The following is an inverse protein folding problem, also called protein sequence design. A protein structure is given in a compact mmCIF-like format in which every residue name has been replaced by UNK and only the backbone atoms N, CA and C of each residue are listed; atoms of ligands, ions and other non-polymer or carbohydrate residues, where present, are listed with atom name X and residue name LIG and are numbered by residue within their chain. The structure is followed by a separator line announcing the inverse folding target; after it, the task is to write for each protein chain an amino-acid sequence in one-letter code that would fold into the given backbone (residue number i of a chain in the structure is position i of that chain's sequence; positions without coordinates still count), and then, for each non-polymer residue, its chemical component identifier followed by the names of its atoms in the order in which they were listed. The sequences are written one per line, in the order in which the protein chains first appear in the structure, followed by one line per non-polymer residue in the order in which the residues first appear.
data_IF_053427049896
#
_entry.id   IF_053427049896
#
_cell.length_a   1.000
_cell.length_b   1.000
_cell.length_c   1.000
_cell.angle_alpha   90.00
_cell.angle_beta   90.00
_cell.angle_gamma   90.00
#
_symmetry.space_group_name_H-M   'P 1'
#
loop_
_entity.id
_entity.type
_entity.pdbx_description
1 polymer ?
#
# COMPACT_ATOMS: atom_id res chain seq x y z
N UNK A 1 1.02 -8.35 -5.38
CA UNK A 1 1.31 -7.12 -6.11
C UNK A 1 2.77 -6.85 -6.48
N UNK A 2 2.78 -6.44 -7.84
CA UNK A 2 4.05 -5.76 -7.90
C UNK A 2 3.97 -4.54 -7.94
N UNK A 3 4.98 -3.90 -6.75
CA UNK A 3 4.95 -2.53 -6.83
C UNK A 3 5.55 -1.34 -7.73
N UNK A 4 6.14 -1.79 -8.61
CA UNK A 4 6.67 -1.33 -9.86
C UNK A 4 5.76 -1.18 -10.94
N UNK A 5 4.87 -2.63 -11.31
CA UNK A 5 4.25 -2.22 -12.02
C UNK A 5 2.74 -0.89 -11.14
N UNK A 6 2.41 -1.29 -9.93
CA UNK A 6 1.48 -0.58 -9.57
C UNK A 6 1.74 1.28 -9.46
N UNK A 7 3.37 1.85 -8.99
CA UNK A 7 3.66 2.60 -9.37
C UNK A 7 3.65 3.19 -11.14
N UNK A 8 3.99 2.23 -11.53
CA UNK A 8 3.92 2.09 -13.26
C UNK A 8 2.20 2.92 -13.73
N UNK A 9 1.25 1.94 -13.12
CA UNK A 9 -0.15 2.51 -13.87
C UNK A 9 -0.56 3.60 -13.12
N UNK A 10 0.20 4.21 -11.85
CA UNK A 10 0.26 5.64 -11.37
C UNK A 10 0.27 6.75 -11.96
N UNK A 11 1.51 6.36 -12.54
CA UNK A 11 2.55 7.56 -13.20
C UNK A 11 1.61 7.62 -14.90
N UNK A 12 0.92 6.31 -15.54
CA UNK A 12 -0.13 6.22 -16.65
C UNK A 12 -1.29 7.15 -16.68
N UNK A 13 -2.27 6.64 -15.32
CA UNK A 13 -3.04 7.54 -14.95
C UNK A 13 -3.17 9.28 -14.93
N UNK A 14 -1.62 9.66 -14.30
CA UNK A 14 -1.17 11.07 -14.10
C UNK A 14 -0.80 11.83 -15.54
N UNK A 15 -0.09 10.94 -16.46
CA UNK A 15 0.48 11.05 -17.70
C UNK A 15 1.84 11.86 -17.37
N UNK A 16 2.60 11.14 -16.07
CA UNK A 16 4.22 11.24 -15.59
C UNK A 16 5.09 10.32 -16.04
N UNK A 17 5.92 11.12 -16.39
CA UNK A 17 7.35 10.14 -16.79
C UNK A 17 8.19 9.93 -15.08
N UNK A 18 8.93 9.66 -15.72
CA UNK A 18 9.86 8.97 -14.41
C UNK A 18 10.81 10.41 -13.78
N UNK A 19 11.23 11.41 -14.63
CA UNK A 19 11.60 12.49 -14.13
C UNK A 19 10.32 13.99 -13.18
N UNK A 20 9.37 13.22 -13.76
CA UNK A 20 7.90 14.03 -13.32
C UNK A 20 8.00 13.53 -11.72
N UNK A 21 7.81 12.21 -11.79
CA UNK A 21 7.71 11.18 -10.41
C UNK A 21 8.52 11.84 -9.38
N UNK A 22 10.01 11.71 -9.83
CA UNK A 22 11.06 11.96 -9.17
C UNK A 22 10.81 13.62 -8.52
N UNK A 23 10.58 14.20 -9.20
CA UNK A 23 10.14 16.05 -9.03
C UNK A 23 9.00 16.08 -7.72
N UNK A 24 8.04 15.56 -8.06
CA UNK A 24 6.76 15.80 -7.16
C UNK A 24 7.26 15.16 -5.95
N UNK A 25 7.78 13.83 -6.43
CA UNK A 25 8.28 12.96 -4.99
C UNK A 25 9.15 13.50 -4.08
N UNK A 26 10.20 14.70 -4.44
CA UNK A 26 11.53 15.32 -4.01
C UNK A 26 12.31 14.07 -3.66
N UNK A 27 12.93 13.48 -4.38
CA UNK A 27 13.47 12.39 -4.91
C UNK A 27 14.40 12.31 -5.89
N UNK A 28 15.66 11.54 -5.59
CA UNK A 28 16.44 11.97 -6.74
C UNK A 28 15.96 10.98 -7.89
N UNK A 29 16.63 11.81 -8.97
CA UNK A 29 16.01 10.79 -10.47
C UNK A 29 16.51 9.55 -10.49
N UNK A 30 18.12 9.45 -9.65
CA UNK A 30 18.66 8.21 -10.15
C UNK A 30 17.73 6.94 -8.88
N UNK A 31 17.35 7.31 -8.07
CA UNK A 31 16.28 6.55 -6.89
C UNK A 31 14.80 5.98 -7.97
N UNK A 32 14.14 6.48 -8.53
CA UNK A 32 13.45 6.21 -9.44
C UNK A 32 13.92 5.53 -10.36
N UNK A 33 14.80 5.39 -11.00
CA UNK A 33 15.52 4.93 -11.89
C UNK A 33 16.04 3.56 -11.60
N UNK A 34 16.72 3.30 -10.21
CA UNK A 34 16.61 2.20 -9.74
C UNK A 34 15.97 1.52 -9.77
N UNK A 35 14.45 1.75 -8.79
CA UNK A 35 13.46 1.18 -8.99
C UNK A 35 13.02 0.51 -9.66
N UNK A 36 12.80 0.92 -10.97
CA UNK A 36 12.56 0.35 -12.38
C UNK A 36 13.16 -0.61 -12.91
N UNK A 37 14.73 -0.19 -13.16
CA UNK A 37 15.41 -1.03 -13.64
C UNK A 37 16.20 -1.88 -13.10
N UNK A 38 16.42 -2.17 -11.42
CA UNK A 38 17.12 -3.06 -10.65
C UNK A 38 15.80 -3.97 -9.91
N UNK A 39 14.70 -3.83 -10.25
CA UNK A 39 13.81 -4.24 -9.73
C UNK A 39 13.47 -4.66 -8.23
N UNK A 40 14.30 -4.21 -7.36
CA UNK A 40 14.45 -3.72 -6.00
C UNK A 40 12.96 -3.69 -4.98
N UNK A 41 12.91 -4.01 -4.24
CA UNK A 41 11.20 -3.46 -3.53
C UNK A 41 12.20 -1.77 -3.06
N UNK A 42 11.55 -1.10 -3.10
CA UNK A 42 11.29 0.15 -2.56
C UNK A 42 11.41 0.26 -0.97
N UNK A 43 11.87 1.05 -0.61
CA UNK A 43 11.96 1.48 0.73
C UNK A 43 10.74 1.62 1.38
N UNK A 44 10.11 1.85 2.65
CA UNK A 44 9.07 2.69 3.09
C UNK A 44 8.89 3.92 3.05
N UNK A 45 10.01 4.70 3.32
CA UNK A 45 10.43 6.07 3.30
C UNK A 45 9.56 6.63 1.61
N UNK A 46 10.29 6.00 0.86
CA UNK A 46 10.50 6.08 -0.90
C UNK A 46 8.86 6.24 -1.22
N UNK A 47 8.39 4.50 -0.59
CA UNK A 47 7.31 4.29 -1.28
C UNK A 47 5.88 5.52 -0.91
N UNK A 48 6.40 6.39 0.72
CA UNK A 48 5.73 7.24 0.95
C UNK A 48 5.56 8.80 0.86
N UNK A 49 6.83 8.63 0.04
CA UNK A 49 6.93 9.90 -0.39
C UNK A 49 6.62 9.94 -2.06
N UNK A 50 6.41 8.85 -2.56
CA UNK A 50 5.55 8.48 -3.83
C UNK A 50 4.36 8.64 -4.03
N UNK A 51 3.42 8.26 -2.85
CA UNK A 51 2.11 8.82 -2.15
C UNK A 51 1.89 9.78 -2.00
N UNK A 52 2.61 10.19 -1.30
CA UNK A 52 2.69 11.87 -1.13
C UNK A 52 2.24 12.57 -2.74
N UNK A 53 3.28 12.26 -3.42
CA UNK A 53 3.35 13.37 -4.95
C UNK A 53 1.81 12.79 -5.22
N UNK A 54 1.41 11.14 -5.56
CA UNK A 54 0.19 10.89 -6.32
C UNK A 54 -1.32 11.59 -5.63
N UNK A 55 -0.59 11.85 -3.87
CA UNK A 55 -2.07 12.35 -3.18
C UNK A 55 -3.16 10.94 -2.65
N UNK A 56 -2.06 10.19 -2.45
CA UNK A 56 -2.93 8.87 -2.10
C UNK A 56 -2.30 8.57 -0.63
N UNK A 57 -3.28 7.71 -0.46
CA UNK A 57 -2.73 6.63 1.21
C UNK A 57 -2.29 5.75 0.57
N UNK A 58 -1.12 5.20 2.02
CA UNK A 58 -0.57 3.88 1.70
C UNK A 58 -1.65 2.79 1.64
N UNK A 59 -2.88 2.83 2.03
CA UNK A 59 -3.74 1.88 1.65
C UNK A 59 -4.48 1.98 0.37
N UNK A 60 -4.25 3.49 -0.20
CA UNK A 60 -5.37 3.54 -1.63
C UNK A 60 -4.01 2.59 -2.23
N UNK A 61 -2.89 2.98 -2.36
CA UNK A 61 -1.67 2.73 -2.80
C UNK A 61 -1.58 1.01 -3.05
N UNK A 62 -1.72 0.10 -2.08
CA UNK A 62 -1.63 -1.01 -2.03
C UNK A 62 -3.17 -1.84 -1.95
N UNK A 63 -4.25 -0.91 -2.28
CA UNK A 63 -5.34 -1.49 -2.68
C UNK A 63 -5.59 -1.61 -4.46
N UNK A 64 -6.06 -3.15 -4.39
CA UNK A 64 -5.97 -3.57 -6.06
C UNK A 64 -6.89 -3.13 -6.79
N UNK A 65 -6.93 -2.15 -7.78
CA UNK A 65 -7.91 -1.21 -8.01
C UNK A 65 -8.86 -2.47 -9.40
N UNK A 66 -8.15 -3.33 -9.27
CA UNK A 66 -9.10 -4.56 -10.55
C UNK A 66 -9.65 -5.28 -9.71
N UNK A 67 -9.65 -5.59 -7.81
CA UNK A 67 -10.53 -6.45 -7.83
C UNK A 67 -11.00 -5.88 -7.01
N UNK A 68 -12.15 -5.42 -6.83
CA UNK A 68 -13.09 -5.14 -6.06
C UNK A 68 -13.18 -6.59 -5.07
N UNK A 69 -12.80 -6.48 -3.92
CA UNK A 69 -12.93 -7.54 -2.95
C UNK A 69 -14.32 -7.44 -2.16
N UNK A 70 -14.64 -8.39 -2.99
CA UNK A 70 -16.36 -8.77 -2.22
C UNK A 70 -16.51 -9.59 -1.23
N UNK A 71 -16.49 -8.47 0.40
CA UNK A 71 -16.12 -8.79 1.70
C UNK A 71 -17.39 -10.28 2.01
N UNK A 72 -17.22 -11.37 2.28
CA UNK A 72 -18.04 -12.01 2.70
C UNK A 72 -19.00 -11.35 4.10
N UNK A 73 -20.20 -11.84 4.32
CA UNK A 73 -21.04 -11.41 5.00
C UNK A 73 -20.39 -11.11 6.68
N UNK A 74 -19.41 -12.45 6.91
CA UNK A 74 -18.55 -12.03 8.19
C UNK A 74 -17.50 -11.42 8.30
N UNK A 75 -16.76 -10.90 6.60
CA UNK A 75 -15.70 -10.09 6.60
C UNK A 75 -16.02 -8.64 7.25
N UNK A 76 -17.49 -8.24 6.42
CA UNK A 76 -18.24 -6.92 6.95
C UNK A 76 -18.35 -7.13 8.48
N UNK A 77 -18.90 -7.97 8.85
CA UNK A 77 -19.30 -7.68 10.51
C UNK A 77 -18.14 -7.58 11.42
N UNK A 78 -17.08 -8.81 10.82
CA UNK A 78 -15.27 -7.64 11.37
C UNK A 78 -14.68 -6.86 11.24
N UNK A 79 -15.22 -5.94 10.03
CA UNK A 79 -14.73 -4.67 9.91
C UNK A 79 -15.40 -3.80 10.57
N UNK A 80 -16.65 -3.69 11.02
CA UNK A 80 -17.54 -2.81 11.57
C UNK A 80 -17.39 -2.75 12.98
N UNK A 81 -17.33 -4.23 13.40
CA UNK A 81 -16.76 -4.14 14.74
C UNK A 81 -15.15 -4.20 15.06
N UNK A 82 -14.78 -4.15 14.32
CA UNK A 82 -12.87 -3.25 14.26
C UNK A 82 -12.88 -2.37 14.27
N UNK A 83 -14.07 -0.84 13.62
CA UNK A 83 -14.00 0.50 13.67
C UNK A 83 -14.54 0.73 15.10
N UNK A 84 -15.02 -0.47 16.15
CA UNK A 84 -15.68 0.37 17.30
C UNK A 84 -14.53 -0.13 18.40
N UNK A 85 -13.32 -0.75 18.15
CA UNK A 85 -12.87 -1.40 18.98
C UNK A 85 -11.39 0.23 19.68
N UNK A 86 -10.87 -0.16 20.68
CA UNK A 86 -9.58 0.86 21.18
C UNK A 86 -8.33 0.30 20.55
N UNK A 87 -7.68 0.94 20.27
CA UNK A 87 -5.94 1.01 19.46
C UNK A 87 -5.37 -0.43 20.90
N UNK A 88 -5.85 -0.85 21.75
CA UNK A 88 -5.61 -1.66 23.00
C UNK A 88 -6.10 -2.90 22.11
N UNK A 89 -7.60 -3.08 22.48
CA UNK A 89 -8.31 -3.74 21.68
C UNK A 89 -7.77 -4.58 20.26
N UNK A 90 -7.32 -3.81 19.25
CA UNK A 90 -7.14 -4.00 18.21
C UNK A 90 -5.77 -5.12 18.66
N UNK A 91 -4.86 -4.92 19.41
CA UNK A 91 -3.97 -5.60 19.63
C UNK A 91 -4.01 -6.82 20.24
N UNK A 92 -4.91 -7.12 20.97
CA UNK A 92 -5.80 -8.12 21.53
C UNK A 92 -6.28 -8.95 20.73
N UNK A 93 -7.36 -8.51 19.67
CA UNK A 93 -7.81 -9.00 18.63
C UNK A 93 -6.57 -9.99 17.44
N UNK A 94 -5.53 -8.92 17.29
CA UNK A 94 -4.45 -9.70 16.15
C UNK A 94 -3.58 -10.65 17.07
N UNK A 95 -3.46 -10.40 18.39
CA UNK A 95 -2.83 -11.57 19.03
C UNK A 95 -3.11 -13.06 18.89
N UNK A 96 -4.82 -12.61 19.32
CA UNK A 96 -5.84 -13.83 19.47
C UNK A 96 -5.89 -14.55 17.78
N UNK A 97 -5.65 -13.54 17.10
CA UNK A 97 -5.60 -14.27 15.58
C UNK A 97 -4.13 -15.46 15.25
N UNK A 98 -3.46 -14.00 15.81
CA UNK A 98 -2.12 -14.69 15.72
C UNK A 98 -2.01 -15.90 16.46
N UNK A 99 -2.36 -16.28 17.45
CA UNK A 99 -2.38 -17.59 18.36
C UNK A 99 -2.93 -18.49 17.44
N UNK A 100 -4.52 -18.77 17.21
CA UNK A 100 -5.06 -19.64 16.34
C UNK A 100 -4.32 -20.00 14.72
N UNK A 101 -3.70 -19.20 14.94
CA UNK A 101 -2.63 -19.82 13.34
C UNK A 101 -1.72 -20.24 13.82
N UNK A 102 -1.18 -20.28 14.83
CA UNK A 102 0.27 -21.03 15.38
C UNK A 102 0.27 -22.36 15.96
N UNK A 103 -1.43 -22.61 16.06
CA UNK A 103 -1.30 -23.74 16.95
C UNK A 103 -2.29 -25.18 16.49
N UNK A 104 -1.59 -24.72 14.77
CA UNK A 104 -1.65 -25.84 14.07
C UNK A 104 -1.04 -27.31 14.28
#
# INVERSE_FOLDING_TARGET
MDIQERIKQLMDTKGWSEYKLAKEANLPQSTISHLFKRNNAPTYPTIEAICRAFGITMAQFFADEGEAVVLTPDQKELLLLWGTLTQEQHQIVISTMKHFNNNE
#
